data_IF_823224224109
#
_entry.id   IF_823224224109
#
_cell.length_a   1.000
_cell.length_b   1.000
_cell.length_c   1.000
_cell.angle_alpha   90.00
_cell.angle_beta   90.00
_cell.angle_gamma   90.00
#
_symmetry.space_group_name_H-M   'P 1'
#
loop_
_entity.id
_entity.type
_entity.pdbx_description
1 polymer ?
#
# COMPACT_ATOMS: atom_id res chain seq x y z
N UNK A 1 85.81 31.80 -34.35
CA UNK A 1 86.65 30.13 -35.10
C UNK A 1 85.76 28.96 -34.97
N UNK A 2 84.62 28.68 -35.87
CA UNK A 2 84.38 27.81 -36.62
C UNK A 2 84.64 26.59 -35.45
N UNK A 3 83.93 25.64 -35.61
CA UNK A 3 83.72 24.63 -36.17
C UNK A 3 82.45 23.59 -36.51
N UNK A 4 81.23 23.54 -36.89
CA UNK A 4 79.97 22.16 -36.44
C UNK A 4 80.98 20.85 -36.63
N UNK A 5 79.40 20.37 -36.36
CA UNK A 5 79.84 18.45 -36.52
C UNK A 5 78.61 17.99 -35.68
N UNK A 6 77.72 18.50 -36.44
CA UNK A 6 76.10 17.17 -36.71
C UNK A 6 75.35 16.43 -35.42
N UNK A 7 74.60 16.95 -35.24
CA UNK A 7 73.82 16.13 -34.52
C UNK A 7 72.81 15.08 -35.54
N UNK A 8 72.59 13.81 -35.67
CA UNK A 8 71.60 12.79 -36.17
C UNK A 8 70.34 12.98 -35.62
N UNK A 9 69.09 13.42 -36.02
CA UNK A 9 68.04 13.99 -35.54
C UNK A 9 66.69 12.29 -36.07
N UNK A 10 67.03 11.04 -35.53
CA UNK A 10 66.00 10.51 -35.90
C UNK A 10 64.78 10.81 -35.58
N UNK A 11 63.83 11.02 -37.03
CA UNK A 11 62.49 11.33 -37.10
C UNK A 11 61.66 10.19 -36.74
N UNK A 12 61.46 9.50 -35.62
CA UNK A 12 60.14 8.62 -35.31
C UNK A 12 59.09 9.19 -35.54
N UNK A 13 58.53 9.24 -36.95
CA UNK A 13 57.27 9.41 -37.23
C UNK A 13 56.25 8.61 -36.68
N UNK A 14 55.10 9.10 -35.62
CA UNK A 14 54.52 8.38 -35.73
C UNK A 14 53.16 8.76 -35.99
N UNK A 15 52.86 7.66 -36.82
CA UNK A 15 51.59 7.46 -37.44
C UNK A 15 50.68 6.90 -36.70
N UNK A 16 49.51 8.19 -36.60
CA UNK A 16 48.27 8.00 -35.80
C UNK A 16 47.42 7.19 -37.23
N UNK A 17 47.50 6.22 -36.79
CA UNK A 17 46.08 5.45 -37.21
C UNK A 17 44.84 5.71 -36.34
N UNK A 18 44.18 6.58 -37.20
CA UNK A 18 42.94 6.59 -36.88
C UNK A 18 41.50 5.63 -36.71
N UNK A 19 41.68 5.04 -35.47
CA UNK A 19 40.76 3.97 -35.37
C UNK A 19 39.60 4.68 -35.86
N UNK A 20 38.59 4.71 -36.52
CA UNK A 20 37.79 5.18 -36.47
C UNK A 20 37.12 3.77 -35.79
N UNK A 21 36.61 4.24 -34.15
CA UNK A 21 35.63 3.22 -33.58
C UNK A 21 34.32 3.55 -33.96
N UNK A 22 33.34 2.40 -34.79
CA UNK A 22 32.26 2.28 -35.17
C UNK A 22 31.23 2.82 -34.00
N UNK A 23 30.52 3.79 -34.24
CA UNK A 23 29.10 4.17 -33.71
C UNK A 23 28.69 3.66 -33.03
N UNK A 24 28.93 2.17 -32.01
CA UNK A 24 27.80 1.54 -30.83
C UNK A 24 26.52 2.10 -31.08
N UNK A 25 25.37 1.54 -32.16
CA UNK A 25 24.27 1.96 -31.59
C UNK A 25 23.80 1.11 -29.96
N UNK A 26 23.30 2.15 -29.36
CA UNK A 26 22.58 1.54 -28.58
C UNK A 26 20.61 1.77 -28.57
N UNK A 27 20.42 0.48 -28.39
CA UNK A 27 18.57 0.59 -27.81
C UNK A 27 18.49 1.54 -26.58
N UNK A 28 17.66 2.57 -26.59
CA UNK A 28 16.90 3.07 -25.95
C UNK A 28 15.53 2.51 -25.30
N UNK A 29 14.71 2.22 -24.23
CA UNK A 29 13.67 2.01 -24.32
C UNK A 29 13.72 3.56 -23.27
N UNK A 30 12.72 3.99 -23.48
CA UNK A 30 12.19 5.53 -22.94
C UNK A 30 10.63 5.14 -22.46
N UNK A 31 10.64 5.25 -20.92
CA UNK A 31 9.28 5.56 -20.67
C UNK A 31 9.16 6.89 -20.11
N UNK A 32 8.61 7.98 -20.84
CA UNK A 32 9.22 9.66 -20.37
C UNK A 32 7.87 10.34 -20.99
N UNK A 33 6.85 9.81 -21.53
CA UNK A 33 5.57 10.25 -21.81
C UNK A 33 4.42 9.82 -20.83
N UNK A 34 3.48 10.92 -20.90
CA UNK A 34 2.31 10.90 -20.35
C UNK A 34 1.01 9.25 -20.72
N UNK A 35 1.50 9.37 -21.75
CA UNK A 35 0.96 8.19 -22.54
C UNK A 35 1.90 6.67 -22.47
N UNK A 36 2.93 6.63 -22.01
CA UNK A 36 3.75 5.64 -21.47
C UNK A 36 3.35 5.11 -20.40
N UNK A 37 3.03 5.91 -18.95
CA UNK A 37 2.61 5.82 -18.21
C UNK A 37 1.07 5.73 -17.96
N UNK A 38 0.35 5.93 -18.38
CA UNK A 38 -1.00 5.92 -18.82
C UNK A 38 -1.39 4.24 -19.22
N UNK A 39 -0.62 3.25 -19.36
CA UNK A 39 -0.93 2.11 -19.43
C UNK A 39 -0.92 0.79 -18.45
N UNK A 40 0.04 1.69 -17.75
CA UNK A 40 0.18 0.96 -16.30
C UNK A 40 -0.26 1.50 -15.07
N UNK A 41 -0.76 0.23 -14.53
CA UNK A 41 -1.82 0.61 -13.26
C UNK A 41 -0.61 0.93 -12.57
N UNK A 42 -0.77 2.04 -12.05
CA UNK A 42 0.26 3.11 -11.01
C UNK A 42 -0.08 2.95 -9.65
N UNK A 43 0.58 2.88 -8.56
CA UNK A 43 0.12 3.11 -7.81
C UNK A 43 -0.02 3.96 -6.68
N UNK A 44 -0.97 4.15 -5.88
CA UNK A 44 -1.52 5.77 -5.21
C UNK A 44 -0.40 6.17 -4.07
N UNK A 45 0.56 5.88 -4.69
CA UNK A 45 1.80 6.73 -3.73
C UNK A 45 3.11 7.57 -5.31
N UNK A 46 2.41 7.32 -6.14
CA UNK A 46 2.69 8.26 -7.69
C UNK A 46 1.81 8.68 -8.04
N UNK A 47 1.97 10.38 -8.65
CA UNK A 47 1.34 11.44 -9.26
C UNK A 47 1.78 11.17 -10.58
N UNK A 48 1.30 11.28 -11.62
CA UNK A 48 1.54 11.48 -13.07
C UNK A 48 1.48 13.05 -12.97
N UNK A 49 2.67 13.23 -13.54
CA UNK A 49 2.99 14.87 -13.92
C UNK A 49 2.48 14.40 -15.06
N UNK A 50 2.10 16.82 -15.57
CA UNK A 50 1.98 16.97 -16.44
C UNK A 50 3.17 17.43 -18.07
N UNK A 51 3.98 17.30 -17.52
CA UNK A 51 5.54 16.69 -18.50
C UNK A 51 5.47 15.38 -18.73
N UNK A 52 5.03 14.05 -18.13
CA UNK A 52 5.11 12.96 -18.37
C UNK A 52 5.83 11.75 -17.74
N UNK A 53 6.61 12.65 -16.51
CA UNK A 53 7.50 11.43 -15.63
C UNK A 53 5.88 11.41 -14.03
N UNK A 54 7.11 10.79 -13.11
CA UNK A 54 6.74 10.31 -12.00
C UNK A 54 6.81 11.13 -11.24
N UNK A 55 5.78 11.53 -10.15
CA UNK A 55 6.78 12.22 -8.54
C UNK A 55 5.93 11.56 -7.59
N UNK A 56 6.63 10.83 -6.51
CA UNK A 56 6.09 10.53 -5.29
C UNK A 56 5.38 11.62 -4.83
N UNK A 57 3.98 11.26 -4.38
CA UNK A 57 3.08 11.50 -3.55
C UNK A 57 3.45 11.65 -2.28
N UNK A 58 3.87 12.88 -1.62
CA UNK A 58 3.92 13.14 0.09
C UNK A 58 3.30 12.51 0.76
N UNK A 59 3.71 10.91 1.60
CA UNK A 59 3.25 10.44 2.60
C UNK A 59 3.41 11.79 3.80
N UNK A 60 1.63 11.39 4.74
CA UNK A 60 1.27 12.32 5.85
C UNK A 60 1.76 11.42 6.99
N UNK A 61 2.23 11.82 8.31
CA UNK A 61 2.48 11.27 9.78
C UNK A 61 1.09 12.16 10.04
N UNK A 62 0.83 11.85 11.21
CA UNK A 62 -0.01 12.14 12.60
C UNK A 62 -1.10 12.40 12.22
N UNK A 63 -1.53 11.30 10.80
CA UNK A 63 -2.96 11.52 10.82
C UNK A 63 -3.55 9.78 10.97
N UNK A 64 -5.23 9.44 11.21
CA UNK A 64 -5.65 8.72 10.79
C UNK A 64 -5.96 8.83 9.07
N UNK A 65 -5.62 7.30 8.33
CA UNK A 65 -5.42 7.08 7.37
C UNK A 65 -6.75 6.37 6.96
N UNK A 66 -7.74 6.05 7.23
CA UNK A 66 -8.80 5.65 7.34
C UNK A 66 -9.46 6.70 6.57
N UNK A 67 -9.62 8.04 7.23
CA UNK A 67 -10.33 8.84 7.02
C UNK A 67 -10.45 9.63 5.58
N UNK A 68 -9.23 9.41 4.82
CA UNK A 68 -8.97 10.25 4.11
C UNK A 68 -8.19 8.76 2.60
N UNK A 69 -9.35 7.78 2.96
CA UNK A 69 -8.59 6.47 2.38
C UNK A 69 -9.39 6.59 0.40
N UNK A 70 -10.73 7.68 0.59
CA UNK A 70 -11.53 8.07 -0.35
C UNK A 70 -10.44 8.95 -1.66
N UNK A 71 -9.92 9.90 -0.68
CA UNK A 71 -8.66 10.42 -1.87
C UNK A 71 -7.91 9.69 -2.75
N UNK A 72 -7.45 8.78 -2.26
CA UNK A 72 -6.57 7.52 -2.88
C UNK A 72 -6.91 5.92 -3.25
N UNK A 73 -8.55 6.46 -3.52
CA UNK A 73 -9.15 5.40 -4.75
C UNK A 73 -9.21 4.32 -3.20
N UNK A 74 -9.22 4.86 -2.18
CA UNK A 74 -9.85 3.20 -1.01
C UNK A 74 -11.37 3.52 -0.87
N UNK A 75 -11.73 2.83 0.55
CA UNK A 75 -12.65 2.88 0.79
C UNK A 75 -13.23 1.36 1.17
N UNK A 76 -14.81 1.01 1.39
CA UNK A 76 -15.13 -0.28 1.48
C UNK A 76 -14.43 -1.14 0.59
N UNK A 77 -13.53 -2.04 0.17
CA UNK A 77 -13.36 -3.26 -0.34
C UNK A 77 -14.52 -4.48 -0.48
N UNK A 78 -14.69 -4.87 0.71
CA UNK A 78 -15.43 -5.53 1.05
C UNK A 78 -16.76 -5.61 2.50
N UNK A 79 -18.00 -6.31 2.31
CA UNK A 79 -18.16 -6.01 3.81
C UNK A 79 -19.29 -7.39 3.35
N UNK A 80 -19.18 -8.12 4.28
CA UNK A 80 -19.95 -9.77 4.20
C UNK A 80 -21.40 -9.81 5.04
N UNK A 81 -21.68 -8.48 5.09
CA UNK A 81 -22.85 -8.31 5.83
C UNK A 81 -23.26 -6.71 6.03
N UNK A 82 -24.50 -6.53 5.89
CA UNK A 82 -24.75 -4.84 5.72
C UNK A 82 -23.69 -3.86 4.94
N UNK A 83 -23.90 -4.05 4.21
CA UNK A 83 -23.26 -3.26 3.07
C UNK A 83 -23.71 -1.51 3.00
N UNK A 84 -24.76 -1.47 3.52
CA UNK A 84 -24.94 0.05 3.03
C UNK A 84 -24.16 0.57 4.44
N UNK A 85 -24.14 0.27 6.26
CA UNK A 85 -23.12 0.92 7.05
C UNK A 85 -22.38 0.94 7.02
N UNK A 86 -21.40 0.09 5.80
CA UNK A 86 -20.16 -0.12 5.92
C UNK A 86 -18.99 1.19 5.78
N UNK A 87 -19.33 2.15 5.20
CA UNK A 87 -18.83 3.14 4.88
C UNK A 87 -18.95 4.01 5.99
N UNK A 88 -19.38 3.90 7.04
CA UNK A 88 -19.41 4.53 8.76
C UNK A 88 -18.61 4.20 9.66
N UNK A 89 -17.73 3.03 9.26
CA UNK A 89 -16.55 2.75 10.01
C UNK A 89 -15.36 3.65 9.68
N UNK A 90 -15.43 4.96 8.67
CA UNK A 90 -14.54 5.41 8.27
C UNK A 90 -14.60 6.79 8.05
N UNK A 91 -15.88 7.33 8.63
CA UNK A 91 -16.27 8.31 8.57
C UNK A 91 -16.45 9.47 9.75
N UNK A 92 -15.41 9.25 10.71
CA UNK A 92 -14.92 9.48 12.09
C UNK A 92 -16.04 10.08 13.31
N UNK A 93 -17.24 9.88 12.59
CA UNK A 93 -18.32 9.87 13.68
C UNK A 93 -18.78 8.86 14.49
N UNK A 94 -18.34 9.03 15.75
CA UNK A 94 -18.62 7.84 16.73
C UNK A 94 -20.12 7.45 17.27
N UNK A 95 -20.67 8.45 16.65
CA UNK A 95 -22.66 8.05 16.34
C UNK A 95 -23.36 6.95 15.65
N UNK A 96 -22.13 6.91 14.36
CA UNK A 96 -22.71 6.24 13.43
C UNK A 96 -21.52 4.99 13.02
N UNK A 97 -21.96 3.64 12.58
CA UNK A 97 -21.12 2.91 12.66
C UNK A 97 -21.93 0.96 11.60
N UNK A 98 -21.01 0.85 11.51
CA UNK A 98 -21.10 -0.60 10.93
C UNK A 98 -21.74 -1.61 12.04
N UNK A 99 -23.18 -2.62 11.83
CA UNK A 99 -23.84 -3.48 12.53
C UNK A 99 -23.98 -5.00 11.64
N UNK A 100 -23.18 -5.64 11.68
CA UNK A 100 -23.63 -7.01 11.22
C UNK A 100 -25.23 -7.66 11.08
N UNK A 101 -25.95 -8.11 10.30
CA UNK A 101 -27.29 -9.15 10.56
C UNK A 101 -26.46 -10.10 11.00
N UNK A 102 -27.61 -10.37 12.09
CA UNK A 102 -27.47 -11.83 12.65
C UNK A 102 -27.71 -12.91 12.02
N UNK A 103 -28.57 -12.54 11.39
CA UNK A 103 -29.50 -13.64 10.58
C UNK A 103 -28.91 -13.98 9.31
N UNK A 104 -27.38 -13.28 9.08
CA UNK A 104 -26.10 -13.72 8.21
C UNK A 104 -25.57 -14.68 8.80
N UNK A 105 -25.18 -15.97 7.76
CA UNK A 105 -24.42 -16.86 7.92
C UNK A 105 -22.92 -16.03 8.87
N UNK A 106 -22.62 -17.09 10.22
CA UNK A 106 -21.27 -16.31 10.36
C UNK A 106 -20.16 -15.75 9.83
N UNK A 107 -19.78 -16.72 9.17
CA UNK A 107 -18.18 -16.24 7.89
C UNK A 107 -18.77 -14.97 7.18
N UNK A 108 -19.78 -14.41 7.27
CA UNK A 108 -20.61 -13.02 6.48
C UNK A 108 -20.10 -12.45 7.91
N UNK A 109 -19.80 -12.05 8.91
CA UNK A 109 -19.78 -10.73 9.55
C UNK A 109 -18.60 -10.26 9.79
N UNK A 110 -18.03 -10.15 8.26
CA UNK A 110 -16.74 -9.04 7.94
C UNK A 110 -17.06 -7.58 7.24
N UNK A 111 -15.92 -7.19 7.37
CA UNK A 111 -15.82 -5.96 7.18
C UNK A 111 -13.90 -5.54 6.72
N UNK A 112 -13.88 -5.31 5.45
CA UNK A 112 -12.72 -4.78 5.04
C UNK A 112 -12.81 -3.67 4.09
N UNK A 113 -11.76 -2.33 4.87
CA UNK A 113 -11.26 -1.09 4.63
C UNK A 113 -10.18 -1.36 3.91
N UNK A 114 -10.05 -0.76 2.72
CA UNK A 114 -9.00 -0.20 1.75
C UNK A 114 -8.22 0.78 1.82
N UNK A 115 -7.11 1.30 2.22
CA UNK A 115 -6.50 2.44 2.42
C UNK A 115 -6.55 3.61 1.04
N UNK A 116 -6.47 2.57 0.27
CA UNK A 116 -6.45 3.23 -1.31
C UNK A 116 -4.89 2.99 -1.52
N UNK A 117 -3.79 2.60 -0.84
CA UNK A 117 -2.52 3.24 -0.90
C UNK A 117 -1.63 2.25 0.11
N UNK A 118 -0.47 1.81 0.35
CA UNK A 118 0.75 1.51 1.34
C UNK A 118 0.71 2.26 2.09
N UNK A 119 0.29 2.54 3.78
CA UNK A 119 0.39 3.15 4.98
C UNK A 119 1.23 2.88 5.65
N UNK A 120 2.41 3.11 6.07
CA UNK A 120 3.29 2.88 6.98
C UNK A 120 2.97 3.43 8.67
N UNK A 121 1.45 2.52 8.81
CA UNK A 121 1.17 2.48 10.11
C UNK A 121 2.41 2.25 11.57
N UNK A 122 1.70 2.57 12.13
CA UNK A 122 2.32 2.41 13.63
C UNK A 122 1.48 1.70 14.69
N UNK A 123 -0.08 2.10 14.02
CA UNK A 123 -1.02 1.75 14.81
C UNK A 123 -2.19 1.33 14.26
N UNK A 124 -2.98 0.26 14.58
CA UNK A 124 -4.39 -0.02 14.22
C UNK A 124 -5.03 0.04 15.29
N UNK A 125 -5.90 0.87 15.20
CA UNK A 125 -7.75 1.13 16.28
C UNK A 125 -8.84 0.23 15.83
N UNK A 126 -9.22 -0.24 16.61
CA UNK A 126 -11.06 -0.49 16.54
C UNK A 126 -11.41 -0.53 17.91
N UNK A 127 -12.90 0.60 17.36
CA UNK A 127 -13.73 1.28 18.01
C UNK A 127 -15.13 0.93 18.20
N UNK A 128 -15.31 -0.52 19.01
CA UNK A 128 -16.95 -0.24 18.77
C UNK A 128 -17.74 0.38 20.18
N UNK A 129 -19.11 0.25 19.76
CA UNK A 129 -19.94 0.26 20.40
C UNK A 129 -19.91 0.21 21.97
N UNK A 130 -19.55 1.59 22.83
CA UNK A 130 -19.61 1.10 24.60
C UNK A 130 -21.38 0.90 25.36
N UNK A 131 -22.11 1.26 24.41
CA UNK A 131 -23.22 1.23 24.62
C UNK A 131 -24.17 -0.52 24.15
N UNK A 132 -23.29 -1.27 23.32
CA UNK A 132 -23.67 -2.26 22.97
C UNK A 132 -22.56 -3.33 23.58
N UNK A 133 -23.26 -4.27 23.58
CA UNK A 133 -22.27 -5.89 23.87
C UNK A 133 -20.22 -5.53 23.27
N UNK A 134 -19.44 -5.82 23.99
CA UNK A 134 -18.16 -5.74 23.60
C UNK A 134 -18.05 -7.17 23.16
N UNK A 135 -17.40 -7.12 21.44
CA UNK A 135 -16.87 -8.70 21.06
C UNK A 135 -15.99 -9.18 21.65
N UNK A 136 -16.52 -10.85 22.02
CA UNK A 136 -15.89 -11.73 22.70
C UNK A 136 -14.48 -12.77 21.89
N UNK A 137 -14.43 -12.45 20.43
CA UNK A 137 -14.27 -13.29 19.55
C UNK A 137 -14.37 -12.84 18.34
N UNK A 138 -12.63 -12.21 17.85
CA UNK A 138 -12.38 -11.61 16.71
C UNK A 138 -11.45 -11.93 15.61
N UNK A 139 -11.23 -11.86 14.57
CA UNK A 139 -9.86 -11.44 13.96
C UNK A 139 -9.75 -9.91 13.40
N UNK A 140 -8.42 -9.85 13.59
CA UNK A 140 -7.95 -8.39 12.42
C UNK A 140 -6.63 -8.67 12.14
N UNK A 141 -6.96 -8.77 10.54
CA UNK A 141 -6.16 -9.26 9.60
C UNK A 141 -5.60 -7.82 8.83
N UNK A 142 -4.20 -8.00 8.47
CA UNK A 142 -3.59 -6.74 7.82
C UNK A 142 -2.83 -7.41 6.52
N UNK A 143 -3.60 -6.37 5.42
CA UNK A 143 -2.26 -6.88 4.19
C UNK A 143 -1.40 -5.62 3.47
N UNK A 144 -0.73 -5.84 3.20
CA UNK A 144 -0.16 -4.82 1.97
C UNK A 144 -0.88 -4.96 1.18
N UNK A 145 -1.30 -5.23 0.49
CA UNK A 145 -2.13 -5.65 -1.04
C UNK A 145 -1.39 -6.72 -2.20
N UNK A 146 -0.62 -7.30 -1.43
CA UNK A 146 -0.03 -8.55 -2.34
C UNK A 146 -1.22 -9.09 -2.52
N UNK A 147 -0.97 -9.45 -4.06
CA UNK A 147 -1.95 -10.67 -4.76
C UNK A 147 -1.41 -11.82 -4.63
N UNK A 148 -2.39 -13.06 -4.52
CA UNK A 148 -2.06 -14.55 -4.08
C UNK A 148 -1.37 -15.10 -6.11
N UNK A 149 -0.99 -15.66 -5.66
CA UNK A 149 -0.37 -15.92 -7.02
C UNK A 149 -0.49 -17.41 -7.36
N UNK A 150 -0.35 -18.13 -9.13
CA UNK A 150 -1.03 -18.83 -9.69
C UNK A 150 0.24 -20.17 -9.95
N UNK A 151 0.74 -20.96 -10.48
CA UNK A 151 1.49 -21.67 -10.58
C UNK A 151 3.03 -21.49 -11.41
N UNK A 152 2.29 -20.09 -11.98
CA UNK A 152 3.66 -19.73 -12.83
C UNK A 152 3.51 -18.68 -12.43
N UNK A 153 3.50 -17.94 -11.06
CA UNK A 153 3.62 -16.72 -10.30
C UNK A 153 3.27 -15.47 -10.75
N UNK A 154 1.55 -15.52 -11.97
CA UNK A 154 1.02 -14.52 -11.89
C UNK A 154 0.05 -14.30 -11.17
N UNK A 155 0.01 -12.74 -11.04
CA UNK A 155 -1.26 -12.37 -9.71
C UNK A 155 -2.35 -12.96 -10.24
N UNK A 156 -3.37 -13.48 -9.00
CA UNK A 156 -4.92 -13.82 -8.97
C UNK A 156 -5.50 -12.47 -8.95
N UNK A 157 -6.41 -11.99 -9.74
CA UNK A 157 -7.02 -10.95 -9.87
C UNK A 157 -8.08 -11.42 -8.72
N UNK A 158 -8.52 -10.24 -7.81
CA UNK A 158 -9.91 -10.06 -6.93
C UNK A 158 -9.23 -10.34 -5.51
N UNK A 159 -7.83 -11.48 -5.27
CA UNK A 159 -7.28 -12.11 -3.91
C UNK A 159 -6.42 -10.81 -3.33
N UNK A 160 -5.88 -11.01 -2.00
CA UNK A 160 -5.00 -10.39 -1.28
C UNK A 160 -4.30 -11.63 -0.33
N UNK A 161 -3.39 -11.15 -0.07
CA UNK A 161 -2.39 -12.31 1.10
C UNK A 161 -2.35 -11.27 2.42
N UNK A 162 -3.33 -11.89 3.29
CA UNK A 162 -3.19 -11.36 4.98
C UNK A 162 -1.44 -11.97 5.48
N UNK A 163 -0.74 -11.00 5.70
CA UNK A 163 0.53 -11.95 6.40
C UNK A 163 0.49 -10.93 7.96
N UNK A 164 -0.12 -11.15 8.41
CA UNK A 164 -0.72 -10.42 9.83
C UNK A 164 -1.64 -10.28 9.67
N UNK A 165 -1.86 -11.41 11.20
CA UNK A 165 -3.34 -12.13 11.69
C UNK A 165 -3.10 -11.70 13.12
N UNK A 166 -4.27 -11.44 13.65
CA UNK A 166 -4.01 -11.06 15.52
C UNK A 166 -5.59 -11.99 15.77
N UNK A 167 -5.47 -12.59 16.37
CA UNK A 167 -7.18 -12.94 17.10
C UNK A 167 -7.24 -12.45 18.61
N UNK A 168 -7.90 -12.37 18.77
CA UNK A 168 -8.79 -12.02 19.92
C UNK A 168 -9.86 -12.63 20.67
N UNK A 169 -9.47 -12.97 21.74
CA UNK A 169 -10.01 -14.56 22.60
C UNK A 169 -10.91 -13.73 23.76
N UNK A 170 -12.24 -13.79 24.38
CA UNK A 170 -12.49 -13.47 25.29
C UNK A 170 -12.05 -12.14 25.89
N UNK A 171 -12.41 -11.27 24.56
CA UNK A 171 -12.35 -9.57 24.64
C UNK A 171 -13.04 -9.20 25.59
N UNK A 172 -13.32 -8.18 26.39
CA UNK A 172 -14.32 -6.87 27.12
C UNK A 172 -14.20 -5.76 27.11
N UNK A 173 -13.28 -5.72 26.15
CA UNK A 173 -12.88 -3.76 25.18
C UNK A 173 -13.77 -3.39 24.39
N UNK A 174 -14.15 -2.31 24.48
CA UNK A 174 -14.74 -1.82 23.28
C UNK A 174 -13.73 -0.92 22.30
N UNK A 175 -12.42 -0.58 22.92
CA UNK A 175 -11.68 0.14 22.36
C UNK A 175 -10.14 -0.97 22.59
N UNK A 176 -10.11 -1.43 20.84
CA UNK A 176 -9.01 -2.48 20.79
C UNK A 176 -7.43 -1.24 20.29
N UNK A 177 -6.83 -1.82 20.67
CA UNK A 177 -5.53 -0.97 20.25
C UNK A 177 -4.55 -2.11 19.46
N UNK A 178 -3.92 -2.09 18.34
CA UNK A 178 -2.74 -2.82 17.86
C UNK A 178 -2.16 -2.15 17.31
N UNK A 179 -1.11 -2.58 18.24
CA UNK A 179 0.47 -2.01 17.61
C UNK A 179 1.40 -2.72 16.56
N UNK A 180 2.00 -1.45 15.46
CA UNK A 180 2.74 -2.05 14.62
C UNK A 180 4.20 -1.90 15.07
N UNK A 181 4.94 -3.26 15.07
CA UNK A 181 6.55 -2.94 15.12
C UNK A 181 7.15 -2.11 14.23
N UNK A 182 7.46 -1.19 14.97
CA UNK A 182 8.75 0.07 14.25
C UNK A 182 9.82 -0.32 13.24
N UNK A 183 10.61 -1.23 13.26
CA UNK A 183 11.61 -1.86 13.22
C UNK A 183 11.34 -2.10 12.18
N UNK A 184 10.09 -2.70 11.33
CA UNK A 184 10.15 -2.72 10.18
C UNK A 184 8.64 -2.55 9.48
N UNK A 185 8.29 -1.39 8.48
CA UNK A 185 7.33 -0.57 8.25
C UNK A 185 7.00 -1.48 7.08
N UNK A 186 6.40 -2.46 7.41
CA UNK A 186 5.37 -3.03 6.24
C UNK A 186 4.39 -2.77 6.00
N UNK A 187 3.70 -2.10 4.63
CA UNK A 187 2.93 -0.43 4.51
C UNK A 187 1.73 -1.54 4.59
N UNK A 188 0.67 -0.96 5.32
CA UNK A 188 -0.85 -1.82 5.47
C UNK A 188 -1.70 -0.98 4.03
N UNK A 189 -2.14 -1.67 3.55
CA UNK A 189 -2.99 -1.21 2.59
C UNK A 189 -4.59 -1.56 2.43
N UNK A 190 -4.88 -2.88 3.26
CA UNK A 190 -6.16 -3.42 3.53
C UNK A 190 -6.15 -3.99 5.27
N UNK A 191 -7.27 -3.02 5.83
CA UNK A 191 -7.54 -3.51 7.11
C UNK A 191 -8.60 -4.56 7.19
N UNK A 192 -9.18 -5.40 7.86
CA UNK A 192 -10.19 -6.60 7.55
C UNK A 192 -10.19 -7.21 9.56
N UNK A 193 -11.41 -6.89 9.74
CA UNK A 193 -12.22 -7.17 10.65
C UNK A 193 -13.09 -8.20 10.64
N UNK A 194 -12.91 -9.43 10.68
CA UNK A 194 -13.89 -10.96 10.97
C UNK A 194 -14.31 -10.91 12.32
N UNK A 195 -15.58 -10.90 12.71
CA UNK A 195 -16.33 -11.47 14.05
C UNK A 195 -16.24 -12.88 14.16
N UNK A 196 -15.86 -13.37 14.80
CA UNK A 196 -16.28 -14.86 14.92
C UNK A 196 -17.26 -15.30 15.41
N UNK A 197 -17.56 -14.81 16.77
CA UNK A 197 -19.22 -14.50 17.28
C UNK A 197 -19.71 -13.26 17.41
N UNK A 198 -20.67 -12.97 17.31
CA UNK A 198 -21.26 -12.30 17.38
C UNK A 198 -22.57 -12.38 18.53
N UNK A 199 -22.70 -10.85 19.35
CA UNK A 199 -23.69 -10.66 20.24
C UNK A 199 -24.46 -9.57 19.46
N UNK A 200 -25.99 -9.45 19.95
CA UNK A 200 -26.90 -8.45 19.16
C UNK A 200 -26.89 -7.17 19.93
N UNK A 201 -26.27 -6.37 18.72
CA UNK A 201 -26.27 -5.05 18.50
C UNK A 201 -24.62 -4.62 18.68
N UNK A 202 -23.63 -5.53 18.83
CA UNK A 202 -22.61 -5.33 18.35
C UNK A 202 -22.48 -4.20 16.88
N UNK A 203 -21.73 -3.28 17.84
CA UNK A 203 -21.56 -2.43 16.62
C UNK A 203 -20.16 -1.74 16.63
N UNK A 204 -19.17 -1.43 15.21
CA UNK A 204 -18.31 -1.16 14.70
C UNK A 204 -19.01 0.02 14.74
N UNK A 205 -18.00 1.37 15.21
CA UNK A 205 -18.01 2.56 15.08
C UNK A 205 -17.01 3.48 14.25
N UNK A 206 -15.43 2.97 14.40
CA UNK A 206 -14.44 3.38 13.77
C UNK A 206 -13.52 2.24 13.69
N UNK A 207 -12.68 2.62 12.56
CA UNK A 207 -11.44 1.63 12.26
C UNK A 207 -10.84 2.98 11.89
N UNK A 208 -9.28 2.71 13.12
CA UNK A 208 -8.60 4.33 12.75
C UNK A 208 -7.29 3.45 12.49
N UNK A 209 -6.76 3.70 11.27
CA UNK A 209 -4.85 3.63 10.89
C UNK A 209 -4.05 4.57 10.93
N UNK A 210 -3.09 4.57 12.45
CA UNK A 210 -2.46 5.89 12.22
C UNK A 210 -1.27 5.58 12.04
N UNK A 211 -0.55 6.64 11.22
CA UNK A 211 0.25 6.66 10.44
C UNK A 211 1.28 8.14 10.76
#
# INVERSE_FOLDING_TARGET
MDSFGRFVLCLCGVVCASFSVPSASADEIRFASRRDWQAWPLPGTVELTPQGGLKPIAARRNINAALNAADFGGGIRQAGSNLGDAPLVMDGDLATGWHPHLDDPPGSWTIEVDLGRGVSAHRVKLIFDPQGPAPALFDLLLSTGEHAVDEVDNPIAGTVIYRQRERFKENTRHEITYELDQSFHTPIQYVRLDLLALEPNTRLLEVEVEA
#
